data_IF_262124701065
#
_entry.id   IF_262124701065
#
_cell.length_a   1.000
_cell.length_b   1.000
_cell.length_c   1.000
_cell.angle_alpha   90.00
_cell.angle_beta   90.00
_cell.angle_gamma   90.00
#
_symmetry.space_group_name_H-M   'P 1'
#
loop_
_entity.id
_entity.type
_entity.pdbx_description
1 polymer ?
#
# COMPACT_ATOMS: atom_id res chain seq x y z
N UNK A 1 -19.98 -1.08 -73.18
CA UNK A 1 -19.86 0.24 -71.91
C UNK A 1 -20.26 -0.38 -70.69
N UNK A 2 -20.83 -1.12 -71.08
CA UNK A 2 -21.45 -2.44 -69.02
C UNK A 2 -19.87 -2.75 -68.13
N UNK A 3 -18.99 -3.12 -69.23
CA UNK A 3 -18.14 -3.50 -68.57
C UNK A 3 -16.32 -3.26 -67.84
N UNK A 4 -16.37 -1.65 -68.68
CA UNK A 4 -16.23 -0.52 -67.77
C UNK A 4 -16.84 0.17 -66.52
N UNK A 5 -17.87 0.11 -66.36
CA UNK A 5 -18.22 0.87 -65.21
C UNK A 5 -18.61 -0.38 -64.00
N UNK A 6 -18.41 -1.81 -64.60
CA UNK A 6 -18.32 -2.90 -63.56
C UNK A 6 -16.72 -2.82 -62.81
N UNK A 7 -15.95 -2.37 -63.36
CA UNK A 7 -14.61 -2.58 -63.28
C UNK A 7 -13.72 -1.23 -62.39
N UNK A 8 -14.72 -0.24 -62.51
CA UNK A 8 -14.48 1.51 -61.55
C UNK A 8 -15.34 0.98 -60.64
N UNK A 9 -16.28 0.56 -60.70
CA UNK A 9 -16.98 0.32 -59.35
C UNK A 9 -16.05 -0.49 -58.10
N UNK A 10 -15.79 -1.86 -58.95
CA UNK A 10 -15.03 -3.10 -58.27
C UNK A 10 -13.41 -2.18 -57.44
N UNK A 11 -12.74 -1.18 -58.55
CA UNK A 11 -11.60 -0.70 -58.04
C UNK A 11 -11.69 0.66 -56.95
N UNK A 12 -13.11 1.17 -57.06
CA UNK A 12 -13.36 2.30 -55.62
C UNK A 12 -13.83 1.22 -55.02
N UNK A 13 -14.40 -0.08 -54.51
CA UNK A 13 -14.61 -0.95 -53.62
C UNK A 13 -13.19 -1.51 -52.59
N UNK A 14 -12.06 -1.38 -53.56
CA UNK A 14 -11.14 -1.65 -52.74
C UNK A 14 -10.02 -0.59 -52.57
N UNK A 15 -10.35 0.65 -52.71
CA UNK A 15 -9.95 2.08 -52.11
C UNK A 15 -10.28 2.49 -50.93
N UNK A 16 -11.57 1.84 -50.76
CA UNK A 16 -12.56 2.63 -49.08
C UNK A 16 -12.10 1.41 -47.92
N UNK A 17 -11.68 0.29 -48.45
CA UNK A 17 -11.08 -1.01 -47.61
C UNK A 17 -9.56 -0.28 -46.57
N UNK A 18 -9.02 1.10 -46.76
CA UNK A 18 -7.96 0.94 -46.01
C UNK A 18 -8.43 1.83 -44.89
N UNK A 19 -9.61 2.68 -44.71
CA UNK A 19 -9.94 3.47 -43.55
C UNK A 19 -10.65 2.49 -42.52
N UNK A 20 -11.23 0.96 -42.08
CA UNK A 20 -11.77 0.58 -41.77
C UNK A 20 -10.80 -0.31 -40.46
N UNK A 21 -10.25 -0.56 -40.77
CA UNK A 21 -9.27 -1.59 -40.20
C UNK A 21 -8.45 -1.87 -38.86
N UNK A 22 -8.90 -0.09 -38.40
CA UNK A 22 -7.79 0.52 -37.07
C UNK A 22 -8.92 1.05 -36.16
N UNK A 23 -9.97 0.81 -36.02
CA UNK A 23 -10.06 0.63 -34.21
C UNK A 23 -10.17 -0.45 -33.33
N UNK A 24 -9.17 -0.05 -32.82
CA UNK A 24 -8.53 -1.01 -31.41
C UNK A 24 -7.18 -1.01 -31.45
N UNK A 25 -6.58 -1.84 -30.18
CA UNK A 25 -5.06 -1.54 -30.38
C UNK A 25 -4.35 -2.68 -31.17
N UNK A 26 -3.64 -2.43 -31.71
CA UNK A 26 -2.60 -2.84 -33.03
C UNK A 26 -1.63 -3.46 -32.08
N UNK A 27 -1.45 -4.73 -31.94
CA UNK A 27 -0.10 -5.45 -31.87
C UNK A 27 0.56 -6.02 -32.47
N UNK A 28 -0.15 -6.71 -34.19
CA UNK A 28 0.84 -7.02 -35.25
C UNK A 28 2.46 -6.16 -35.48
N UNK A 29 2.65 -5.17 -34.81
CA UNK A 29 3.54 -4.30 -35.21
C UNK A 29 4.79 -4.50 -34.03
N UNK A 30 4.27 -4.84 -32.70
CA UNK A 30 4.54 -4.84 -31.41
C UNK A 30 5.91 -6.19 -31.88
N UNK A 31 7.16 -6.04 -32.00
CA UNK A 31 8.08 -6.79 -32.22
C UNK A 31 8.34 -7.96 -30.80
N UNK A 32 8.42 -9.33 -31.44
CA UNK A 32 8.76 -10.84 -30.09
C UNK A 32 9.70 -9.75 -29.15
N UNK A 33 10.65 -9.32 -29.06
CA UNK A 33 11.71 -8.17 -28.66
C UNK A 33 12.37 -7.63 -29.16
N UNK A 34 13.00 -6.75 -28.15
CA UNK A 34 13.72 -5.67 -28.47
C UNK A 34 12.83 -4.06 -28.07
N UNK A 35 13.64 -2.94 -28.42
CA UNK A 35 12.87 -1.96 -28.27
C UNK A 35 12.32 -1.10 -29.65
N UNK A 36 11.33 -0.88 -29.28
CA UNK A 36 10.94 0.07 -30.31
C UNK A 36 10.06 1.48 -29.75
N UNK A 37 9.85 2.54 -30.63
CA UNK A 37 8.73 3.66 -30.22
C UNK A 37 7.57 3.74 -30.74
N UNK A 38 6.30 4.17 -29.95
CA UNK A 38 5.41 4.43 -30.41
C UNK A 38 5.59 5.61 -31.26
N UNK A 39 4.11 5.39 -32.30
CA UNK A 39 4.36 6.98 -32.97
C UNK A 39 3.49 8.64 -31.79
N UNK A 40 3.33 8.11 -30.52
CA UNK A 40 3.73 9.00 -29.99
C UNK A 40 4.96 9.37 -29.09
N UNK A 41 5.73 8.14 -29.05
CA UNK A 41 7.29 8.56 -28.84
C UNK A 41 7.42 8.08 -27.79
N UNK A 42 6.85 6.89 -27.47
CA UNK A 42 7.13 6.58 -26.29
C UNK A 42 8.08 5.01 -26.41
N UNK A 43 9.15 4.75 -25.71
CA UNK A 43 10.04 3.96 -26.20
C UNK A 43 10.08 2.93 -25.33
N UNK A 44 9.38 1.39 -25.83
CA UNK A 44 8.46 0.72 -24.87
C UNK A 44 9.86 -0.79 -25.65
N UNK A 45 10.05 -1.32 -24.44
CA UNK A 45 11.09 -2.28 -24.54
C UNK A 45 10.26 -3.58 -24.16
N UNK A 46 10.18 -4.79 -25.12
CA UNK A 46 9.63 -6.03 -25.62
C UNK A 46 10.79 -7.09 -24.50
N UNK A 47 9.89 -7.74 -24.00
CA UNK A 47 11.08 -8.56 -23.40
C UNK A 47 9.95 -9.95 -22.91
N UNK A 48 10.55 -11.10 -23.71
CA UNK A 48 9.66 -12.40 -23.49
C UNK A 48 10.02 -12.99 -22.45
N UNK A 49 8.67 -13.71 -21.62
CA UNK A 49 8.78 -13.84 -20.60
C UNK A 49 9.23 -15.51 -20.65
N UNK A 50 10.02 -16.13 -20.34
CA UNK A 50 10.88 -17.33 -20.27
C UNK A 50 11.70 -17.56 -18.59
N UNK A 51 12.05 -18.78 -18.83
CA UNK A 51 12.36 -19.06 -17.23
C UNK A 51 13.66 -18.44 -16.52
N UNK A 52 14.62 -17.62 -17.99
CA UNK A 52 16.03 -16.94 -17.44
C UNK A 52 15.35 -15.73 -17.29
N UNK A 53 14.68 -14.88 -18.40
CA UNK A 53 13.96 -13.51 -17.67
C UNK A 53 13.55 -13.66 -16.81
N UNK A 54 12.76 -14.54 -16.19
CA UNK A 54 12.29 -14.60 -14.57
C UNK A 54 12.92 -14.45 -13.66
N UNK A 55 14.02 -15.21 -13.57
CA UNK A 55 15.13 -14.78 -12.73
C UNK A 55 15.79 -13.83 -12.66
N UNK A 56 16.10 -13.19 -14.02
CA UNK A 56 16.41 -11.25 -14.05
C UNK A 56 15.38 -10.64 -13.59
N UNK A 57 13.90 -10.62 -13.49
CA UNK A 57 13.06 -9.99 -13.30
C UNK A 57 12.58 -10.47 -11.98
N UNK A 58 13.52 -11.39 -11.14
CA UNK A 58 13.28 -11.40 -9.69
C UNK A 58 13.22 -9.75 -8.81
N UNK A 59 12.06 -9.48 -8.18
CA UNK A 59 12.30 -8.11 -7.39
C UNK A 59 13.57 -7.66 -6.95
N UNK A 60 14.41 -6.59 -7.20
CA UNK A 60 15.87 -5.57 -6.89
C UNK A 60 15.19 -5.81 -5.58
N UNK A 61 16.11 -6.64 -4.74
CA UNK A 61 16.16 -7.19 -3.43
C UNK A 61 16.26 -5.49 -2.81
N UNK A 62 15.50 -4.83 -2.67
CA UNK A 62 15.33 -3.21 -2.17
C UNK A 62 16.61 -3.26 -1.09
N UNK A 63 17.48 -2.88 -1.08
CA UNK A 63 18.62 -2.56 -0.38
C UNK A 63 18.10 -1.73 1.03
N UNK A 64 17.31 -2.82 1.44
CA UNK A 64 17.00 -2.54 2.88
C UNK A 64 17.48 -2.12 3.93
N UNK A 65 19.55 -2.42 3.71
CA UNK A 65 20.14 -3.06 4.65
C UNK A 65 20.53 -1.46 5.47
N UNK A 66 20.66 -0.13 4.82
CA UNK A 66 21.08 0.89 4.84
C UNK A 66 20.09 1.77 5.81
N UNK A 67 18.92 1.40 5.43
CA UNK A 67 17.98 2.49 5.67
C UNK A 67 16.85 1.99 6.92
N UNK A 68 16.73 0.51 7.62
CA UNK A 68 15.49 0.27 8.14
C UNK A 68 16.70 -0.27 9.30
N UNK A 69 17.95 -1.31 9.35
CA UNK A 69 18.86 -1.10 10.68
C UNK A 69 18.16 -0.38 12.03
N UNK A 70 18.58 0.90 11.68
CA UNK A 70 18.16 1.46 12.33
C UNK A 70 17.23 1.88 13.00
N UNK A 71 16.09 1.48 12.11
CA UNK A 71 14.67 1.50 12.74
C UNK A 71 14.32 0.25 13.89
N UNK A 72 14.88 -0.90 13.27
CA UNK A 72 14.87 -2.06 14.15
C UNK A 72 15.81 -2.28 15.25
N UNK A 73 17.18 -1.58 15.28
CA UNK A 73 17.75 -1.58 16.69
C UNK A 73 17.44 -0.47 17.52
N UNK A 74 16.92 0.04 17.45
CA UNK A 74 16.76 0.67 18.49
C UNK A 74 16.52 0.60 19.84
N UNK A 75 16.95 1.45 20.94
CA UNK A 75 17.33 0.35 22.29
C UNK A 75 15.69 0.89 22.92
N UNK A 76 15.46 -0.01 24.05
CA UNK A 76 14.19 -0.06 24.39
C UNK A 76 13.54 1.25 25.05
N UNK A 77 12.74 1.83 25.11
CA UNK A 77 12.20 3.21 24.90
C UNK A 77 11.69 2.83 26.61
N UNK A 78 12.88 3.75 26.97
CA UNK A 78 12.26 3.92 28.56
C UNK A 78 11.32 5.28 29.05
N UNK A 79 10.41 5.04 29.39
CA UNK A 79 9.62 6.22 29.55
C UNK A 79 9.93 7.17 30.20
N UNK A 80 9.83 8.43 30.07
CA UNK A 80 10.02 9.76 30.63
C UNK A 80 8.97 10.69 30.55
N UNK A 81 8.62 10.90 31.99
CA UNK A 81 7.66 11.66 32.42
C UNK A 81 7.79 12.94 31.27
N UNK A 82 6.31 13.46 30.50
CA UNK A 82 6.21 14.53 29.75
C UNK A 82 4.94 15.67 30.65
N UNK A 83 5.09 16.53 29.88
CA UNK A 83 3.93 17.69 30.11
C UNK A 83 2.55 16.89 29.48
N UNK A 84 1.73 17.03 30.30
CA UNK A 84 0.49 16.58 30.73
C UNK A 84 -0.20 15.26 31.17
N UNK A 85 1.11 14.40 31.32
CA UNK A 85 1.02 13.51 32.47
C UNK A 85 0.27 13.74 33.54
N UNK A 86 -0.23 12.87 34.40
CA UNK A 86 -1.15 13.23 35.26
C UNK A 86 -0.39 12.00 36.32
N UNK A 87 0.22 12.42 37.43
CA UNK A 87 0.41 11.71 38.97
C UNK A 87 -0.25 11.43 40.12
N UNK A 88 -0.51 10.21 40.81
CA UNK A 88 -0.36 10.04 41.56
C UNK A 88 0.39 9.92 42.90
N UNK A 89 0.89 10.93 43.97
CA UNK A 89 2.24 10.62 44.53
C UNK A 89 1.04 10.78 45.66
N UNK A 90 1.99 9.76 46.60
CA UNK A 90 1.58 9.35 48.08
C UNK A 90 2.32 9.20 49.03
N UNK A 91 2.56 9.99 50.07
CA UNK A 91 3.47 9.49 51.27
C UNK A 91 2.20 9.00 52.63
N UNK A 92 2.92 7.30 52.06
CA UNK A 92 2.27 6.46 53.26
C UNK A 92 1.82 6.76 54.71
N UNK A 93 2.76 7.32 55.18
CA UNK A 93 2.64 7.97 56.81
C UNK A 93 1.90 9.16 57.06
N UNK A 94 1.96 10.51 56.01
CA UNK A 94 0.94 11.35 55.85
C UNK A 94 -0.15 11.53 54.99
N UNK A 95 -1.21 10.78 54.87
CA UNK A 95 -2.27 11.04 53.83
C UNK A 95 -2.98 11.66 53.80
N UNK A 96 -3.06 12.62 55.01
CA UNK A 96 -3.65 14.40 55.22
C UNK A 96 -2.93 15.29 54.12
N UNK A 97 -1.27 15.10 53.76
CA UNK A 97 -0.76 15.99 53.38
C UNK A 97 -0.87 15.49 51.44
N UNK A 98 -0.96 14.23 51.43
CA UNK A 98 -0.61 13.63 50.12
C UNK A 98 -2.04 12.73 50.06
N UNK A 99 -3.43 13.02 49.91
CA UNK A 99 -4.80 12.27 50.02
C UNK A 99 -4.48 11.04 48.91
N UNK A 100 -4.94 9.68 49.47
CA UNK A 100 -5.15 8.64 48.69
C UNK A 100 -6.40 9.09 47.20
N UNK A 101 -5.71 8.69 46.38
CA UNK A 101 -6.78 9.49 45.09
C UNK A 101 -8.14 8.36 44.72
N UNK A 102 -9.28 8.38 45.50
CA UNK A 102 -10.09 7.39 45.83
C UNK A 102 -10.92 7.79 44.47
N UNK A 103 -11.65 6.40 43.59
CA UNK A 103 -12.63 6.97 43.14
C UNK A 103 -12.85 7.44 41.53
N UNK A 104 -11.46 7.03 41.04
CA UNK A 104 -11.03 7.38 39.54
C UNK A 104 -12.18 6.64 38.24
N UNK A 105 -13.19 7.17 38.25
CA UNK A 105 -13.92 6.48 37.00
C UNK A 105 -14.16 6.97 35.43
N UNK A 106 -13.17 8.49 35.53
CA UNK A 106 -13.15 9.13 34.37
C UNK A 106 -12.38 9.89 34.16
N UNK A 107 -11.98 10.54 33.28
CA UNK A 107 -10.96 11.60 32.97
C UNK A 107 -10.61 13.05 33.84
N UNK A 108 -11.90 13.22 34.00
CA UNK A 108 -12.26 14.55 35.08
C UNK A 108 -12.02 14.07 36.45
N UNK A 109 -12.00 13.12 37.16
CA UNK A 109 -12.09 12.92 38.40
C UNK A 109 -10.33 12.29 38.26
N UNK A 110 -9.45 11.88 37.38
CA UNK A 110 -7.79 11.73 37.20
C UNK A 110 -7.31 13.22 37.42
N UNK A 111 -7.62 13.69 36.68
CA UNK A 111 -7.16 15.51 36.32
C UNK A 111 -7.07 16.10 38.44
N UNK A 112 -8.41 16.20 38.45
CA UNK A 112 -9.14 16.26 40.00
C UNK A 112 -8.38 16.10 40.97
N UNK A 113 -7.57 14.97 41.13
CA UNK A 113 -7.30 14.76 42.05
C UNK A 113 -5.66 14.12 42.02
N UNK A 114 -5.52 13.91 41.23
CA UNK A 114 -3.18 13.76 40.44
C UNK A 114 -3.07 15.17 40.36
N UNK A 115 -1.61 15.21 40.00
CA UNK A 115 -0.42 15.81 40.22
C UNK A 115 -0.30 16.23 38.84
N UNK A 116 -1.27 17.21 37.96
CA UNK A 116 -0.57 16.85 36.34
C UNK A 116 0.75 17.65 35.97
N UNK A 117 1.57 17.47 35.34
CA UNK A 117 2.60 17.90 34.62
C UNK A 117 2.38 19.14 33.87
N UNK A 118 2.69 20.20 34.49
CA UNK A 118 2.47 21.95 33.37
C UNK A 118 3.54 21.79 32.30
N UNK A 119 2.69 22.39 31.45
CA UNK A 119 3.31 22.83 30.02
C UNK A 119 4.89 22.69 29.92
N UNK A 120 5.26 23.52 31.19
CA UNK A 120 7.27 23.69 31.74
C UNK A 120 7.22 22.51 32.02
N UNK A 121 6.90 21.45 32.44
CA UNK A 121 7.42 19.90 33.02
C UNK A 121 7.34 20.18 34.46
N UNK A 122 6.60 21.06 35.29
CA UNK A 122 6.81 21.17 37.06
C UNK A 122 5.19 20.34 37.08
N UNK A 123 5.59 19.71 38.52
CA UNK A 123 4.20 19.47 39.22
C UNK A 123 4.20 20.38 40.68
N UNK A 124 2.91 20.84 41.55
CA UNK A 124 3.28 21.90 42.53
C UNK A 124 2.62 20.78 43.26
N UNK A 125 3.32 21.00 44.50
CA UNK A 125 3.31 19.54 45.58
C UNK A 125 3.30 20.58 47.03
N UNK A 126 2.67 19.70 47.99
CA UNK A 126 2.88 20.54 49.39
C UNK A 126 3.56 20.22 49.84
N UNK A 127 4.64 21.15 50.65
CA UNK A 127 5.96 21.41 51.43
C UNK A 127 6.72 21.31 50.29
N UNK A 128 6.75 21.08 49.11
CA UNK A 128 8.06 20.74 48.44
C UNK A 128 7.77 21.91 47.65
N UNK A 129 6.82 22.57 47.28
CA UNK A 129 6.51 23.73 46.30
C UNK A 129 6.45 22.86 44.46
N UNK A 130 6.74 24.03 43.76
CA UNK A 130 6.80 23.87 42.00
C UNK A 130 8.42 22.80 42.11
N UNK A 131 8.07 21.76 41.64
CA UNK A 131 9.25 20.84 41.19
C UNK A 131 9.39 20.37 39.71
N UNK A 132 10.23 19.94 39.08
CA UNK A 132 10.28 19.55 37.63
C UNK A 132 10.31 17.90 37.75
N UNK A 133 9.30 17.52 37.20
CA UNK A 133 9.01 16.17 36.70
C UNK A 133 9.12 15.60 35.51
N UNK A 134 9.18 16.62 34.36
CA UNK A 134 9.21 16.39 33.19
C UNK A 134 10.83 15.84 32.55
N UNK A 135 11.39 14.91 32.10
CA UNK A 135 12.57 14.42 31.36
C UNK A 135 12.74 13.22 32.73
N UNK A 136 12.64 13.10 33.47
CA UNK A 136 12.92 11.93 34.61
C UNK A 136 12.16 10.69 34.49
N UNK A 137 12.58 9.30 34.90
CA UNK A 137 11.72 8.31 34.86
C UNK A 137 11.01 8.07 36.26
N UNK A 138 9.98 7.62 36.31
CA UNK A 138 9.53 7.34 37.05
C UNK A 138 10.10 6.69 38.47
N UNK A 139 10.73 5.81 38.59
CA UNK A 139 12.06 5.74 39.59
C UNK A 139 12.93 7.02 40.11
N UNK A 140 13.31 7.62 39.11
CA UNK A 140 14.41 8.77 39.29
C UNK A 140 13.21 9.98 40.24
N UNK A 141 12.06 10.02 39.81
CA UNK A 141 11.08 11.04 40.32
C UNK A 141 11.19 10.80 41.81
N UNK A 142 10.52 9.51 42.16
CA UNK A 142 10.64 8.95 43.25
C UNK A 142 11.98 8.80 44.25
N UNK A 143 12.75 8.84 43.92
CA UNK A 143 14.04 8.78 44.92
C UNK A 143 14.19 10.25 45.11
N UNK A 144 14.17 11.26 43.90
CA UNK A 144 14.54 12.39 44.34
C UNK A 144 13.28 13.01 45.22
N UNK A 145 11.53 12.69 45.05
CA UNK A 145 10.89 13.48 45.94
C UNK A 145 11.35 13.15 47.60
N UNK A 146 11.27 11.92 47.56
CA UNK A 146 11.93 11.23 48.65
C UNK A 146 12.93 11.93 49.41
N UNK A 147 13.93 11.74 48.91
CA UNK A 147 14.67 13.39 49.40
C UNK A 147 14.40 14.79 49.61
N UNK A 148 13.41 15.48 48.83
CA UNK A 148 12.94 16.52 49.09
C UNK A 148 12.20 16.46 50.30
N UNK A 149 11.18 15.70 50.53
CA UNK A 149 10.04 15.33 51.42
C UNK A 149 11.03 15.41 52.92
N UNK A 150 11.97 14.29 52.91
CA UNK A 150 13.03 14.46 54.14
C UNK A 150 13.49 15.57 55.17
N UNK A 151 12.98 16.50 54.19
CA UNK A 151 13.75 17.87 54.91
C UNK A 151 12.50 18.32 55.52
N UNK A 152 11.54 17.98 55.66
CA UNK A 152 9.78 18.29 56.06
C UNK A 152 9.75 17.62 56.96
N UNK A 153 9.85 16.13 56.63
CA UNK A 153 9.23 14.64 57.00
C UNK A 153 10.44 13.85 57.76
N UNK A 154 10.07 13.19 58.31
CA UNK A 154 11.26 11.72 59.26
C UNK A 154 10.77 10.70 58.44
N UNK A 155 11.95 10.10 57.93
CA UNK A 155 11.48 9.02 57.29
C UNK A 155 10.36 9.04 55.93
N UNK A 156 10.33 9.82 55.25
CA UNK A 156 9.26 9.57 54.26
C UNK A 156 9.24 8.67 53.39
N UNK A 157 7.76 7.53 53.42
CA UNK A 157 7.56 6.86 52.20
C UNK A 157 6.71 7.47 51.21
N UNK A 158 7.32 7.51 49.97
CA UNK A 158 6.87 7.97 48.57
C UNK A 158 6.43 7.20 47.50
N UNK A 159 5.13 6.83 47.41
CA UNK A 159 4.85 6.09 46.16
C UNK A 159 4.16 6.92 44.93
N UNK A 160 5.02 7.02 43.92
CA UNK A 160 4.43 7.99 42.56
C UNK A 160 4.31 6.78 41.82
N UNK A 161 2.65 7.18 40.71
CA UNK A 161 2.43 6.23 40.07
C UNK A 161 1.85 7.39 39.10
N UNK A 162 1.79 6.76 38.02
CA UNK A 162 1.28 7.55 36.69
C UNK A 162 -0.09 7.03 36.53
N UNK A 163 -1.59 8.00 36.33
CA UNK A 163 -2.77 7.73 36.86
C UNK A 163 -2.78 7.88 35.09
N UNK A 164 -2.68 8.88 34.69
CA UNK A 164 -2.91 8.96 33.22
C UNK A 164 -1.79 9.41 31.98
N UNK A 165 -1.25 8.79 31.40
CA UNK A 165 -0.05 8.77 30.38
C UNK A 165 -0.68 9.89 29.14
N UNK A 166 -0.50 11.26 29.17
CA UNK A 166 -0.96 12.55 28.19
C UNK A 166 0.35 12.93 27.32
N UNK A 167 1.29 12.85 28.20
CA UNK A 167 2.49 13.57 27.41
C UNK A 167 3.00 13.20 26.31
N UNK A 168 3.39 11.89 25.86
CA UNK A 168 4.13 11.54 24.80
C UNK A 168 2.98 10.70 24.13
N UNK A 169 2.76 10.68 22.80
CA UNK A 169 1.54 10.59 21.76
C UNK A 169 2.58 10.00 20.42
N UNK A 170 1.86 9.55 19.82
CA UNK A 170 1.53 9.06 18.00
C UNK A 170 0.48 8.65 17.76
N UNK A 171 0.64 9.27 16.30
CA UNK A 171 -0.98 9.21 15.29
C UNK A 171 -0.61 7.92 14.44
N UNK A 172 -2.34 7.30 14.61
CA UNK A 172 -2.35 6.05 13.34
C UNK A 172 -3.68 6.71 12.14
N UNK A 173 -3.04 6.60 11.32
CA UNK A 173 -4.25 7.58 9.99
C UNK A 173 -4.71 6.70 8.98
N UNK A 174 -5.13 7.00 7.83
CA UNK A 174 -5.58 6.24 6.22
C UNK A 174 -6.24 5.23 7.11
N UNK A 175 -6.44 3.88 6.43
CA UNK A 175 -7.31 2.86 5.94
C UNK A 175 -7.23 1.69 7.56
N UNK A 176 -7.75 2.61 8.56
CA UNK A 176 -7.65 1.81 10.30
C UNK A 176 -9.11 1.74 10.36
N UNK A 177 -9.59 1.10 11.19
CA UNK A 177 -10.41 1.07 11.56
C UNK A 177 -11.13 2.42 12.75
N UNK A 178 -9.90 2.94 13.57
CA UNK A 178 -10.51 4.02 14.45
C UNK A 178 -8.81 4.50 14.65
N UNK A 179 -8.94 5.59 13.45
CA UNK A 179 -7.63 6.49 13.38
C UNK A 179 -8.18 7.51 14.14
N UNK A 180 -6.84 7.78 14.61
CA UNK A 180 -6.56 9.18 15.71
C UNK A 180 -5.01 9.33 16.77
N UNK A 181 -5.30 9.54 17.56
CA UNK A 181 -4.25 10.22 18.52
C UNK A 181 -4.00 9.02 19.72
N UNK A 182 -2.72 8.61 20.18
CA UNK A 182 -3.16 7.68 20.79
C UNK A 182 -1.62 7.64 21.97
N UNK A 183 -1.43 7.34 23.18
CA UNK A 183 -1.05 8.18 23.98
C UNK A 183 0.24 6.22 24.38
N UNK A 184 1.43 6.75 24.44
CA UNK A 184 2.52 5.76 25.11
C UNK A 184 2.49 5.82 26.40
N UNK A 185 2.93 4.79 26.69
CA UNK A 185 3.30 4.68 28.75
C UNK A 185 3.95 3.90 28.39
N UNK A 186 4.78 3.23 29.89
CA UNK A 186 6.03 2.74 30.37
C UNK A 186 6.22 1.20 29.70
N UNK A 187 4.59 0.39 28.74
CA UNK A 187 5.14 -0.10 28.10
C UNK A 187 5.93 -0.21 26.67
N UNK A 188 6.34 -0.90 26.22
CA UNK A 188 7.08 -0.75 24.59
C UNK A 188 5.70 -1.12 23.63
N UNK A 189 5.12 -0.26 22.70
CA UNK A 189 4.70 -0.20 22.14
C UNK A 189 5.16 -0.64 20.47
N UNK A 190 4.90 -1.77 19.76
CA UNK A 190 5.46 -2.01 18.43
C UNK A 190 4.09 -2.01 17.54
N UNK A 191 4.95 -1.93 15.91
CA UNK A 191 3.81 -1.44 14.87
C UNK A 191 2.56 -2.59 14.82
N UNK A 192 2.93 -3.27 15.44
CA UNK A 192 1.59 -4.35 15.63
C UNK A 192 0.33 -3.78 16.75
N UNK A 193 0.94 -3.92 17.92
CA UNK A 193 0.32 -3.46 18.73
C UNK A 193 -0.30 -2.10 18.53
N UNK A 194 0.34 -0.63 17.94
CA UNK A 194 -0.21 0.43 17.72
C UNK A 194 -1.33 -0.01 16.36
N UNK A 195 -1.33 -0.52 15.43
CA UNK A 195 -2.64 -0.88 14.77
C UNK A 195 -3.17 -1.27 15.40
N UNK A 196 -3.29 -2.21 16.49
CA UNK A 196 -4.12 -2.91 17.42
C UNK A 196 -5.14 -1.89 18.34
N UNK A 197 -4.21 -1.10 18.59
CA UNK A 197 -5.03 0.16 19.12
C UNK A 197 -6.01 0.70 18.48
N UNK A 198 -5.60 0.84 17.22
CA UNK A 198 -6.77 1.39 15.98
C UNK A 198 -7.42 0.53 15.88
N UNK A 199 -7.67 -0.53 16.24
CA UNK A 199 -8.39 -1.52 15.92
C UNK A 199 -8.54 -2.45 14.66
N UNK A 200 -7.71 -1.94 14.33
CA UNK A 200 -6.70 -3.02 13.32
C UNK A 200 -6.88 -2.09 11.68
N UNK A 201 -6.26 -2.50 10.91
CA UNK A 201 -6.56 -2.16 9.08
C UNK A 201 -7.86 -2.66 8.86
N UNK A 202 -8.32 -1.28 8.30
CA UNK A 202 -10.02 -1.52 7.64
C UNK A 202 -9.77 -2.69 6.43
N UNK A 203 -11.05 -3.02 6.30
CA UNK A 203 -11.71 -4.11 5.41
C UNK A 203 -10.89 -3.33 3.33
N UNK A 204 -10.95 -2.10 3.85
CA UNK A 204 -9.77 -1.35 2.36
C UNK A 204 -8.42 -1.10 2.50
N UNK A 205 -8.10 -1.18 3.89
CA UNK A 205 -6.98 -0.87 4.27
C UNK A 205 -5.48 -2.70 3.78
N UNK A 206 -4.67 -1.91 3.25
CA UNK A 206 -3.08 -2.70 2.85
C UNK A 206 -2.56 -2.98 4.03
N UNK A 207 -2.63 -4.29 4.42
CA UNK A 207 -1.54 -4.91 5.56
C UNK A 207 -0.41 -4.86 5.14
N UNK A 208 0.22 -4.69 4.06
CA UNK A 208 1.44 -4.91 3.38
C UNK A 208 2.38 -3.27 3.24
N UNK A 209 1.20 -2.28 3.21
CA UNK A 209 2.15 -0.90 2.88
C UNK A 209 1.42 -0.25 3.83
N UNK A 210 2.70 0.27 4.42
CA UNK A 210 2.45 0.93 5.66
C UNK A 210 3.38 2.17 5.44
N UNK A 211 3.63 3.10 6.02
CA UNK A 211 4.14 4.36 6.06
C UNK A 211 4.65 4.94 7.55
N UNK A 212 5.54 4.84 8.10
CA UNK A 212 6.40 5.56 9.14
C UNK A 212 6.55 6.58 8.74
N UNK A 213 6.29 7.67 9.56
CA UNK A 213 6.92 9.13 10.20
C UNK A 213 7.30 9.38 11.44
N UNK A 214 8.84 9.16 10.75
CA UNK A 214 9.18 9.57 12.22
C UNK A 214 10.67 10.58 12.10
N UNK A 215 10.68 11.59 13.17
CA UNK A 215 11.25 12.79 12.47
C UNK A 215 11.28 13.57 11.46
N UNK A 216 10.45 13.76 10.75
CA UNK A 216 10.43 14.21 9.41
C UNK A 216 10.72 13.19 8.16
N UNK A 217 11.38 12.38 8.91
CA UNK A 217 11.59 10.94 7.34
C UNK A 217 10.18 9.83 7.61
N UNK A 218 10.20 9.83 6.33
CA UNK A 218 8.82 8.81 5.74
C UNK A 218 9.78 7.77 5.39
N UNK A 219 9.06 6.71 5.89
CA UNK A 219 9.33 5.13 5.75
C UNK A 219 8.44 4.31 5.37
N UNK A 220 8.86 3.64 4.12
CA UNK A 220 7.91 2.86 3.57
C UNK A 220 7.98 1.51 4.11
N UNK A 221 6.96 1.16 4.89
CA UNK A 221 7.54 -0.37 4.86
C UNK A 221 6.79 -1.13 3.99
N UNK A 222 6.94 -1.98 3.27
CA UNK A 222 6.48 -3.16 2.80
C UNK A 222 6.73 -4.59 3.95
N UNK A 223 5.82 -5.15 5.01
CA UNK A 223 5.69 -5.56 6.00
C UNK A 223 6.26 -7.50 5.43
N UNK A 224 5.71 -7.54 4.50
CA UNK A 224 5.85 -9.11 3.93
C UNK A 224 7.22 -9.01 3.41
N UNK A 225 7.77 -7.85 3.19
CA UNK A 225 9.23 -7.54 2.36
C UNK A 225 10.09 -7.95 3.58
N UNK A 226 9.91 -7.07 4.72
CA UNK A 226 10.79 -7.00 5.60
C UNK A 226 10.39 -8.22 6.03
N UNK A 227 10.04 -8.52 6.38
CA UNK A 227 9.28 -10.24 7.18
C UNK A 227 10.32 -11.09 6.22
N UNK A 228 10.35 -10.91 4.95
CA UNK A 228 11.13 -11.96 4.42
C UNK A 228 12.94 -11.71 4.40
N UNK A 229 13.04 -10.63 4.65
CA UNK A 229 14.10 -10.28 4.95
C UNK A 229 15.41 -9.99 6.65
N UNK A 230 14.05 -11.08 7.07
CA UNK A 230 14.34 -10.93 8.72
C UNK A 230 14.46 -9.99 9.28
N UNK A 231 13.43 -8.91 9.32
CA UNK A 231 13.15 -7.82 10.31
C UNK A 231 11.54 -8.21 11.02
N UNK A 232 11.78 -8.78 12.11
CA UNK A 232 10.94 -8.76 12.85
C UNK A 232 10.07 -7.73 13.22
N UNK A 233 8.58 -7.04 12.59
CA UNK A 233 7.49 -6.23 13.06
C UNK A 233 7.08 -5.90 14.45
N UNK A 234 7.37 -6.92 15.07
CA UNK A 234 7.46 -6.89 16.47
C UNK A 234 8.42 -6.16 17.46
N UNK A 235 9.46 -5.53 16.48
CA UNK A 235 10.70 -5.18 17.23
C UNK A 235 10.43 -3.84 16.53
N UNK A 236 9.60 -3.63 16.14
CA UNK A 236 9.90 -2.18 15.42
C UNK A 236 8.74 -1.15 16.15
N UNK A 237 9.54 -0.65 17.55
CA UNK A 237 9.04 0.44 18.50
C UNK A 237 8.97 1.43 17.83
N UNK A 238 7.33 2.29 18.54
CA UNK A 238 7.19 3.04 18.04
C UNK A 238 7.71 3.94 19.08
N UNK A 239 7.45 5.61 18.54
CA UNK A 239 8.27 6.76 19.52
C UNK A 239 7.24 7.78 19.39
N UNK A 240 7.48 8.75 20.55
CA UNK A 240 7.10 9.76 20.50
C UNK A 240 6.69 11.02 19.06
N UNK A 241 6.22 11.01 18.37
CA UNK A 241 5.55 12.01 17.93
C UNK A 241 5.44 10.92 16.29
N UNK A 242 5.86 9.47 16.08
CA UNK A 242 5.70 9.12 14.74
C UNK A 242 4.24 9.28 14.45
N UNK A 243 3.87 8.98 13.10
CA UNK A 243 2.95 9.03 12.73
C UNK A 243 2.81 7.94 11.62
N UNK A 244 1.75 6.70 12.27
CA UNK A 244 1.56 5.48 11.18
C UNK A 244 0.88 5.84 10.25
N UNK A 245 0.73 5.64 8.74
CA UNK A 245 0.07 5.62 7.88
C UNK A 245 -0.42 4.16 7.36
N UNK A 246 -1.58 4.08 7.00
CA UNK A 246 -1.72 2.74 6.52
C UNK A 246 -2.63 2.75 5.07
N UNK A 247 -2.26 2.66 3.74
CA UNK A 247 -3.05 2.73 2.68
C UNK A 247 -3.52 2.08 2.20
N UNK A 248 -4.48 2.87 1.58
CA UNK A 248 -5.96 1.55 0.78
C UNK A 248 -5.32 0.77 -0.39
N UNK A 249 -5.91 -0.33 -0.34
CA UNK A 249 -5.70 -1.38 -1.38
C UNK A 249 -6.37 -0.73 -2.86
N UNK A 250 -6.83 0.31 -2.76
CA UNK A 250 -7.56 1.36 -3.68
C UNK A 250 -6.45 1.61 -4.90
N UNK A 251 -5.48 1.90 -4.53
CA UNK A 251 -4.12 2.49 -4.96
C UNK A 251 -3.21 1.50 -5.57
N UNK A 252 -3.79 -0.33 -5.58
CA UNK A 252 -3.02 -1.25 -5.51
C UNK A 252 -4.36 -2.16 -6.43
N UNK A 253 -4.19 -1.38 -7.89
CA UNK A 253 -4.65 -2.72 -8.90
C UNK A 253 -3.92 -3.36 -9.86
N UNK A 254 -4.19 -3.98 -10.29
CA UNK A 254 -4.06 -4.32 -11.99
C UNK A 254 -4.99 -4.51 -13.02
N UNK A 255 -4.67 -4.36 -14.07
CA UNK A 255 -6.04 -3.73 -14.97
C UNK A 255 -5.69 -5.01 -15.60
N UNK A 256 -6.91 -5.80 -16.18
CA UNK A 256 -7.21 -6.84 -16.83
C UNK A 256 -8.23 -6.21 -18.44
N UNK A 257 -7.11 -6.01 -19.52
CA UNK A 257 -7.52 -6.06 -20.48
C UNK A 257 -7.69 -6.51 -21.96
N UNK A 258 -8.52 -6.62 -22.92
CA UNK A 258 -8.60 -7.19 -24.13
C UNK A 258 -9.33 -8.55 -23.99
N UNK A 259 -8.93 -9.90 -24.69
CA UNK A 259 -9.84 -11.04 -24.70
C UNK A 259 -10.07 -11.47 -23.63
N UNK A 260 -9.93 -11.20 -22.67
CA UNK A 260 -10.45 -12.16 -21.46
C UNK A 260 -11.65 -12.69 -21.52
N UNK A 261 -12.28 -13.15 -20.12
CA UNK A 261 -13.62 -13.76 -19.99
C UNK A 261 -14.46 -12.61 -19.40
N UNK A 262 -13.43 -11.07 -18.74
CA UNK A 262 -13.81 -10.45 -17.92
C UNK A 262 -13.18 -8.91 -18.00
N UNK A 263 -12.90 -8.09 -18.82
CA UNK A 263 -12.44 -7.01 -18.05
C UNK A 263 -12.68 -6.21 -17.03
N UNK A 264 -11.37 -5.75 -16.71
CA UNK A 264 -11.92 -5.17 -14.97
C UNK A 264 -10.36 -4.68 -14.46
N UNK A 265 -10.33 -3.98 -13.15
CA UNK A 265 -9.58 -3.75 -12.22
C UNK A 265 -9.64 -4.69 -11.25
N UNK A 266 -8.51 -5.15 -10.80
CA UNK A 266 -8.30 -6.01 -9.48
C UNK A 266 -7.66 -5.35 -8.71
N UNK A 267 -8.12 -5.43 -7.68
CA UNK A 267 -7.13 -5.21 -6.35
C UNK A 267 -6.03 -6.33 -6.12
N UNK A 268 -4.96 -6.14 -5.93
CA UNK A 268 -4.06 -6.93 -5.26
C UNK A 268 -4.27 -7.82 -3.87
N UNK A 269 -3.59 -8.95 -3.99
CA UNK A 269 -3.95 -9.87 -2.84
C UNK A 269 -2.49 -9.08 -1.67
N UNK A 270 -2.76 -9.02 -0.51
CA UNK A 270 -2.24 -8.63 0.22
C UNK A 270 0.13 -9.77 0.55
N UNK A 271 -0.34 -11.01 -0.12
CA UNK A 271 0.79 -12.03 -0.63
C UNK A 271 0.99 -11.02 -1.98
N UNK A 272 0.71 -10.65 -2.67
CA UNK A 272 1.15 -10.37 -3.98
C UNK A 272 0.04 -10.72 -4.79
N UNK A 273 0.23 -10.85 -6.39
CA UNK A 273 -0.59 -11.66 -7.47
C UNK A 273 0.54 -11.87 -8.77
N UNK A 274 -0.11 -13.28 -8.63
CA UNK A 274 0.92 -13.58 -10.03
C UNK A 274 0.16 -13.88 -11.45
N UNK A 275 0.72 -13.60 -12.74
CA UNK A 275 -0.15 -13.87 -13.62
C UNK A 275 -1.26 -14.55 -14.23
N UNK A 276 -0.79 -15.68 -13.37
CA UNK A 276 -2.01 -17.11 -13.38
C UNK A 276 -3.02 -16.59 -12.70
N UNK A 277 -2.74 -16.01 -11.66
CA UNK A 277 -3.87 -15.57 -10.56
C UNK A 277 -4.90 -14.19 -11.45
N UNK A 278 -4.30 -13.39 -11.90
CA UNK A 278 -5.06 -12.68 -12.53
C UNK A 278 -5.67 -13.37 -13.90
N UNK A 279 -5.25 -13.90 -14.41
CA UNK A 279 -6.10 -15.02 -15.59
C UNK A 279 -6.81 -15.55 -15.28
N UNK A 280 -6.79 -15.77 -13.93
CA UNK A 280 -8.13 -16.85 -13.45
C UNK A 280 -9.31 -15.84 -12.50
N UNK A 281 -8.61 -14.95 -12.33
CA UNK A 281 -10.01 -14.10 -11.72
C UNK A 281 -10.62 -13.08 -13.16
N UNK A 282 -9.88 -12.79 -13.78
CA UNK A 282 -10.18 -12.47 -15.64
C UNK A 282 -10.98 -13.68 -15.88
N UNK A 283 -11.41 -14.19 -15.41
CA UNK A 283 -12.29 -15.59 -15.94
C UNK A 283 -11.73 -16.23 -17.11
N UNK A 284 -10.33 -16.09 -17.51
CA UNK A 284 -9.31 -16.65 -18.31
C UNK A 284 -9.59 -15.59 -19.57
N UNK A 285 -8.76 -16.75 -20.45
CA UNK A 285 -8.84 -16.51 -22.16
C UNK A 285 -10.26 -16.64 -23.00
N UNK A 286 -10.32 -15.97 -23.49
CA UNK A 286 -11.88 -16.07 -24.32
C UNK A 286 -11.45 -17.06 -25.52
N UNK A 287 -12.07 -17.82 -24.93
CA UNK A 287 -11.89 -19.43 -26.28
C UNK A 287 -12.53 -19.07 -27.48
N UNK A 288 -13.23 -18.16 -27.80
CA UNK A 288 -13.84 -17.85 -29.27
C UNK A 288 -12.49 -16.63 -29.42
N UNK A 289 -11.99 -16.08 -28.78
CA UNK A 289 -11.40 -14.78 -29.54
C UNK A 289 -9.94 -14.74 -29.13
N UNK A 290 -9.54 -14.72 -28.14
CA UNK A 290 -7.79 -14.45 -27.18
C UNK A 290 -7.29 -15.63 -28.10
N UNK A 291 -5.68 -14.95 -28.22
CA UNK A 291 -4.94 -15.33 -28.64
C UNK A 291 -3.92 -15.63 -27.50
N UNK A 292 -3.83 -17.18 -27.14
CA UNK A 292 -2.92 -17.84 -25.92
C UNK A 292 -1.35 -17.27 -26.56
N UNK A 293 -1.00 -17.46 -27.26
CA UNK A 293 0.36 -17.04 -28.14
C UNK A 293 0.54 -15.68 -27.87
N UNK A 294 -0.08 -14.70 -27.49
CA UNK A 294 0.16 -13.06 -27.66
C UNK A 294 -0.87 -12.59 -26.06
N UNK A 295 -0.21 -12.93 -25.07
CA UNK A 295 -0.44 -12.28 -23.66
C UNK A 295 0.47 -11.29 -23.22
N UNK A 296 0.05 -10.17 -22.67
CA UNK A 296 1.09 -8.87 -22.46
C UNK A 296 0.83 -8.34 -20.81
N UNK A 297 2.02 -8.05 -20.33
CA UNK A 297 1.87 -7.14 -19.27
C UNK A 297 2.86 -6.21 -19.42
N UNK A 298 2.10 -5.15 -19.20
CA UNK A 298 2.16 -3.25 -19.67
C UNK A 298 3.37 -3.21 -18.21
N UNK A 299 3.75 -2.59 -17.88
CA UNK A 299 4.36 -2.16 -16.83
C UNK A 299 5.19 -0.93 -17.46
N UNK A 300 4.85 0.09 -16.14
CA UNK A 300 5.59 1.78 -16.60
C UNK A 300 6.43 1.91 -15.45
N UNK A 301 7.52 2.14 -15.54
CA UNK A 301 8.63 2.78 -14.63
C UNK A 301 8.08 4.26 -14.57
N UNK A 302 7.76 4.99 -13.13
CA UNK A 302 7.40 5.97 -12.93
C UNK A 302 8.65 7.01 -13.16
N UNK A 303 10.29 6.75 -12.98
CA UNK A 303 11.40 7.25 -13.10
C UNK A 303 11.90 7.61 -14.44
N UNK A 304 11.77 6.44 -14.99
CA UNK A 304 12.54 6.46 -16.80
C UNK A 304 11.47 6.36 -17.91
N UNK A 305 10.54 7.26 -17.64
CA UNK A 305 9.53 7.24 -18.62
C UNK A 305 9.23 6.13 -19.73
N UNK A 306 9.77 4.93 -19.04
CA UNK A 306 9.87 3.75 -19.84
C UNK A 306 8.77 2.90 -19.75
N UNK A 307 8.70 2.11 -20.84
CA UNK A 307 7.21 1.45 -20.82
C UNK A 307 7.99 -0.42 -20.92
N UNK A 308 7.90 -0.96 -20.19
CA UNK A 308 8.16 -2.46 -20.14
C UNK A 308 7.34 -3.76 -20.66
N UNK A 309 7.44 -4.08 -22.16
CA UNK A 309 6.10 -5.28 -22.17
C UNK A 309 6.30 -6.06 -22.28
N UNK A 310 6.58 -6.90 -21.18
CA UNK A 310 6.81 -8.70 -21.44
C UNK A 310 5.44 -9.42 -22.10
N UNK A 311 6.41 -10.20 -22.82
CA UNK A 311 5.47 -10.80 -23.54
C UNK A 311 5.24 -12.31 -22.99
N UNK A 312 4.29 -13.17 -23.16
CA UNK A 312 4.12 -14.47 -22.87
C UNK A 312 3.26 -15.48 -23.63
N UNK A 313 3.56 -16.60 -24.18
CA UNK A 313 3.51 -17.64 -25.13
C UNK A 313 2.29 -18.88 -23.90
N UNK A 314 1.24 -18.53 -23.92
CA UNK A 314 0.79 -20.07 -23.45
C UNK A 314 -0.04 -21.15 -24.19
N UNK A 315 0.58 -21.40 -25.53
CA UNK A 315 0.39 -22.12 -26.32
C UNK A 315 0.43 -23.71 -25.91
N UNK A 316 1.63 -23.60 -25.20
CA UNK A 316 1.65 -24.69 -23.81
C UNK A 316 1.53 -25.11 -23.02
N UNK A 317 0.73 -25.92 -22.49
CA UNK A 317 0.13 -26.23 -20.86
C UNK A 317 1.75 -25.78 -19.99
N UNK A 318 3.18 -26.60 -20.21
CA UNK A 318 3.90 -26.79 -19.40
C UNK A 318 4.26 -24.94 -19.19
N UNK A 319 3.85 -24.18 -20.05
CA UNK A 319 4.69 -22.36 -20.32
C UNK A 319 3.55 -21.99 -18.93
N UNK A 320 2.30 -22.55 -18.67
CA UNK A 320 1.45 -21.91 -17.61
C UNK A 320 1.99 -21.94 -16.57
N UNK A 321 3.09 -22.87 -16.18
CA UNK A 321 4.38 -22.46 -14.78
C UNK A 321 5.04 -21.10 -14.66
N UNK A 322 5.47 -20.40 -16.25
CA UNK A 322 6.02 -19.34 -16.56
C UNK A 322 5.08 -18.16 -15.88
N UNK A 323 3.55 -17.94 -16.30
CA UNK A 323 2.44 -17.51 -15.93
C UNK A 323 2.22 -17.34 -14.30
N UNK A 324 2.58 -19.00 -13.55
CA UNK A 324 3.01 -18.73 -12.42
C UNK A 324 3.92 -18.23 -11.26
N UNK A 325 4.55 -17.78 -11.86
CA UNK A 325 6.14 -17.54 -11.38
C UNK A 325 6.37 -15.93 -11.84
N UNK A 326 4.95 -14.89 -12.23
CA UNK A 326 5.63 -13.94 -12.98
C UNK A 326 4.69 -13.08 -11.98
N UNK A 327 5.67 -12.28 -11.16
CA UNK A 327 4.81 -11.66 -10.07
C UNK A 327 4.55 -10.16 -10.51
N UNK A 328 2.99 -10.01 -10.68
CA UNK A 328 2.61 -8.82 -11.07
C UNK A 328 2.97 -7.58 -10.09
N UNK A 329 2.73 -6.40 -10.35
CA UNK A 329 3.29 -4.92 -9.60
C UNK A 329 2.17 -3.98 -9.68
N UNK A 330 1.57 -3.57 -8.54
CA UNK A 330 0.58 -2.28 -8.64
C UNK A 330 0.73 -1.27 -10.50
N UNK A 331 -0.75 -1.28 -10.82
CA UNK A 331 -0.77 -0.75 -11.84
C UNK A 331 0.06 -1.27 -12.97
N UNK A 332 0.02 -2.76 -12.74
CA UNK A 332 0.81 -3.24 -13.78
C UNK A 332 -0.69 -3.73 -15.02
N UNK A 333 -0.72 -3.31 -16.89
CA UNK A 333 -1.70 -4.08 -17.17
C UNK A 333 -1.62 -5.03 -18.20
N UNK A 334 -2.68 -6.37 -17.70
CA UNK A 334 -2.56 -7.65 -18.66
C UNK A 334 -3.32 -7.48 -19.57
N UNK A 335 -2.65 -7.51 -21.30
CA UNK A 335 -3.67 -7.62 -22.14
C UNK A 335 -3.44 -8.63 -22.83
N UNK A 336 -5.01 -9.25 -23.34
CA UNK A 336 -4.66 -10.38 -24.06
C UNK A 336 -5.28 -10.33 -24.92
N UNK A 337 -4.43 -10.31 -26.52
CA UNK A 337 -4.44 -9.77 -28.10
C UNK A 337 -5.84 -10.94 -28.79
N UNK A 338 -6.44 -10.65 -29.28
CA UNK A 338 -7.46 -11.24 -30.12
C UNK A 338 -6.27 -12.27 -31.32
N UNK A 339 -7.06 -13.01 -31.92
CA UNK A 339 -6.88 -14.15 -33.09
C UNK A 339 -7.03 -13.48 -33.94
N UNK A 340 -5.70 -13.68 -35.06
CA UNK A 340 -6.16 -13.09 -36.46
C UNK A 340 -7.25 -13.43 -37.21
N UNK A 341 -7.85 -14.64 -36.83
CA UNK A 341 -9.37 -14.86 -37.29
C UNK A 341 -10.82 -13.98 -36.95
N UNK A 342 -10.43 -13.16 -35.16
CA UNK A 342 -10.85 -13.10 -34.72
C UNK A 342 -11.20 -11.38 -35.51
N UNK A 343 -10.06 -10.62 -35.70
CA UNK A 343 -9.65 -9.85 -36.11
C UNK A 343 -10.42 -9.95 -37.36
N UNK A 344 -9.77 -10.49 -38.15
CA UNK A 344 -10.55 -10.64 -39.53
C UNK A 344 -12.43 -10.75 -39.31
N UNK A 345 -12.74 -11.59 -38.64
CA UNK A 345 -14.65 -11.96 -38.70
C UNK A 345 -15.04 -10.51 -37.81
N UNK A 346 -14.56 -9.38 -37.34
CA UNK A 346 -15.09 -8.14 -36.80
C UNK A 346 -14.64 -7.44 -38.08
N UNK A 347 -13.45 -7.61 -38.95
CA UNK A 347 -13.86 -6.72 -40.21
C UNK A 347 -15.10 -6.95 -40.84
N UNK A 348 -14.95 -8.39 -41.29
CA UNK A 348 -15.95 -8.71 -42.23
C UNK A 348 -17.40 -8.30 -41.94
N UNK A 349 -18.19 -8.02 -40.52
CA UNK A 349 -19.03 -7.67 -40.00
C UNK A 349 -19.26 -6.56 -39.81
N UNK A 350 -18.33 -5.61 -39.91
CA UNK A 350 -18.14 -4.38 -40.28
C UNK A 350 -18.56 -4.04 -41.72
N UNK A 351 -18.25 -5.01 -42.48
CA UNK A 351 -18.58 -4.88 -44.22
C UNK A 351 -19.79 -5.16 -44.62
N UNK A 352 -19.96 -6.30 -44.01
CA UNK A 352 -21.09 -7.37 -44.47
C UNK A 352 -22.75 -6.60 -44.42
N UNK A 353 -22.93 -5.72 -43.47
CA UNK A 353 -23.85 -4.99 -43.26
C UNK A 353 -24.32 -3.61 -44.69
N UNK A 354 -22.87 -3.60 -45.08
CA UNK A 354 -22.70 -2.52 -46.70
C UNK A 354 -23.31 -3.30 -47.66
N UNK A 355 -22.44 -4.60 -47.63
CA UNK A 355 -23.18 -5.48 -49.16
C UNK A 355 -24.72 -5.36 -49.00
N UNK A 356 -25.10 -5.82 -48.11
CA UNK A 356 -26.49 -6.36 -47.78
C UNK A 356 -27.78 -4.96 -47.91
N UNK A 357 -26.78 -3.38 -47.89
CA UNK A 357 -27.29 -2.32 -47.89
C UNK A 357 -27.39 -1.92 -49.80
N UNK A 358 -26.41 -2.77 -50.26
CA UNK A 358 -26.32 -1.57 -51.59
C UNK A 358 -26.90 -3.06 -52.59
N UNK A 359 -27.37 -4.18 -52.08
CA UNK A 359 -28.20 -5.21 -52.84
C UNK A 359 -29.83 -4.59 -52.70
N UNK A 360 -29.92 -3.97 -51.53
CA UNK A 360 -31.55 -3.50 -51.32
C UNK A 360 -31.36 -2.33 -52.23
N UNK A 361 -30.45 -1.47 -52.14
CA UNK A 361 -30.89 -0.18 -53.35
C UNK A 361 -30.85 -0.77 -54.33
N UNK A 362 -30.48 -1.89 -54.92
CA UNK A 362 -30.78 -2.36 -56.64
C UNK A 362 -31.90 -2.93 -56.90
N UNK A 363 -32.44 -3.70 -55.56
CA UNK A 363 -33.73 -3.51 -55.70
C UNK A 363 -34.65 -2.87 -55.90
N UNK A 364 -34.57 -1.71 -54.99
CA UNK A 364 -35.60 -0.88 -54.95
C UNK A 364 -35.15 0.70 -56.60
N UNK A 365 -34.29 -0.10 -57.06
CA UNK A 365 -34.60 0.49 -58.46
C UNK A 365 -34.84 -0.09 -59.99
N UNK A 366 -35.30 -1.25 -59.40
CA UNK A 366 -36.25 -1.87 -60.56
C UNK A 366 -37.55 -1.76 -60.38
#
# INVERSE_FOLDING_TARGET
>A
MKHYQLFSILAISISAVGCAVTSGLQTYDIPNEGVYKTELGTTVSVIKITQDTLQSIKPTQLNYQQNYTDLFNQPQHVYRLSSGDVLSIQLWAYPEITPPVNNLTNDQSIQANGYPIDYNGFIQLPLVGRYKASGKTLSQLTTELRNQFAHFLKNPDVIVRVLNYQGQRYSVQGSVKKGGQFYLNDQPINLYTALGMAGGVSELGDNTYIQLVRNGTTYNLNTLELEKAGYSLHKLLIQPNDTIYVSTKDNQKIYIMGESGKNQALPMRDQGMTLSDALGEGLGLNPLSASASRIYVLRTNANDHQTELYHLNLMSLGDFGLANQFRLRSNDIVYIDATGLTRWQRVMNQIVPFSSALYSFDQLGK
#
